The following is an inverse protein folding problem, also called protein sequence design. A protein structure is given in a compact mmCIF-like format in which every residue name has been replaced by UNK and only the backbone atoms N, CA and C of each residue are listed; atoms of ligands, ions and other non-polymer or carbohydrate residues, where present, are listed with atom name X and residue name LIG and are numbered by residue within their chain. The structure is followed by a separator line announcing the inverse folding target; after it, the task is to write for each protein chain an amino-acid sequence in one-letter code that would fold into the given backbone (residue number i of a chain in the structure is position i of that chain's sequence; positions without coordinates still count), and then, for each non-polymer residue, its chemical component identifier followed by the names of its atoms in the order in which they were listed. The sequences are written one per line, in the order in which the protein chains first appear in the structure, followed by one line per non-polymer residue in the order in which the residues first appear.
data_IF_424378138865
#
_entry.id   IF_424378138865
#
_cell.length_a   1.000
_cell.length_b   1.000
_cell.length_c   1.000
_cell.angle_alpha   90.00
_cell.angle_beta   90.00
_cell.angle_gamma   90.00
#
_symmetry.space_group_name_H-M   'P 1'
#
loop_
_entity.id
_entity.type
_entity.pdbx_description
1 polymer ?
#
# COMPACT_ATOMS: atom_id res chain seq x y z
N UNK A 1 -1.15 -19.82 -37.12
CA UNK A 1 -2.31 -19.48 -36.26
C UNK A 1 -1.49 -19.46 -34.82
N UNK A 2 -0.87 -18.70 -34.26
CA UNK A 2 -0.02 -18.85 -33.16
C UNK A 2 -0.75 -19.11 -31.91
N UNK A 3 -0.69 -20.16 -31.21
CA UNK A 3 -1.44 -19.91 -30.22
C UNK A 3 -0.51 -19.14 -29.20
N UNK A 4 -1.23 -18.06 -28.75
CA UNK A 4 -0.88 -16.85 -27.55
C UNK A 4 -1.69 -17.96 -26.04
N UNK A 5 -0.48 -18.65 -25.61
CA UNK A 5 -0.28 -18.95 -24.72
C UNK A 5 -0.48 -17.72 -23.75
N UNK A 6 -1.82 -17.64 -23.58
CA UNK A 6 -1.88 -16.59 -22.49
C UNK A 6 -1.16 -16.56 -21.04
N UNK A 7 -0.17 -15.93 -20.97
CA UNK A 7 0.44 -15.67 -19.59
C UNK A 7 -0.41 -15.08 -18.83
N UNK A 8 -0.75 -15.73 -17.63
CA UNK A 8 -1.52 -15.35 -16.82
C UNK A 8 -0.97 -14.37 -16.11
N UNK A 9 -1.53 -12.92 -16.53
CA UNK A 9 -0.51 -12.02 -15.55
C UNK A 9 -1.47 -11.71 -14.08
N UNK A 10 -0.57 -11.91 -13.06
CA UNK A 10 -1.08 -11.61 -11.87
C UNK A 10 -1.56 -10.24 -11.67
N UNK A 11 -2.41 -10.69 -11.37
CA UNK A 11 -3.31 -8.51 -10.84
C UNK A 11 -2.84 -8.52 -9.57
N UNK A 12 -2.61 -6.64 -9.23
CA UNK A 12 -1.95 -6.26 -8.33
C UNK A 12 -2.75 -5.29 -7.75
N UNK A 13 -3.46 -5.66 -6.38
CA UNK A 13 -4.47 -4.47 -6.20
C UNK A 13 -3.81 -3.60 -5.28
N UNK A 14 -3.92 -2.35 -5.70
CA UNK A 14 -3.31 -0.76 -4.56
C UNK A 14 -4.92 -0.58 -4.16
N UNK A 15 -5.15 -0.66 -2.54
CA UNK A 15 -5.67 -0.05 -1.64
C UNK A 15 -5.23 0.81 -0.54
N UNK A 16 -6.41 0.71 0.35
CA UNK A 16 -6.29 1.88 1.47
C UNK A 16 -7.07 0.66 2.59
N UNK A 17 -6.21 0.41 3.48
CA UNK A 17 -6.36 -0.96 4.22
C UNK A 17 -6.90 -0.10 5.91
N UNK A 18 -7.63 -0.66 6.55
CA UNK A 18 -7.89 -0.12 7.92
C UNK A 18 -8.21 -1.24 8.65
N UNK A 19 -7.72 -1.36 10.06
CA UNK A 19 -7.61 -1.98 10.92
C UNK A 19 -9.30 -2.01 11.82
N UNK A 20 -10.15 -2.88 12.11
CA UNK A 20 -10.88 -2.73 12.84
C UNK A 20 -10.12 -2.52 14.61
N UNK A 21 -10.75 -2.18 15.56
CA UNK A 21 -10.41 -1.74 16.97
C UNK A 21 -11.26 -3.14 17.12
N UNK A 22 -11.00 -3.19 18.57
CA UNK A 22 -11.56 -4.33 19.59
C UNK A 22 -13.20 -3.85 19.73
N UNK A 23 -13.35 -2.99 19.77
CA UNK A 23 -14.79 -2.25 19.66
C UNK A 23 -15.48 -2.38 18.49
N UNK A 24 -14.93 -2.34 17.82
CA UNK A 24 -15.66 -2.94 16.07
C UNK A 24 -15.35 -4.59 15.98
N UNK A 25 -15.05 -5.58 16.95
CA UNK A 25 -14.81 -6.57 16.86
C UNK A 25 -13.61 -7.29 16.30
N UNK A 26 -12.66 -6.34 16.16
CA UNK A 26 -11.44 -6.78 15.32
C UNK A 26 -10.70 -7.07 16.08
N UNK A 27 -8.97 -7.04 16.32
CA UNK A 27 -8.30 -7.81 17.16
C UNK A 27 -8.01 -7.26 18.19
N UNK A 28 -7.92 -7.86 19.34
CA UNK A 28 -7.34 -7.95 21.04
C UNK A 28 -6.01 -7.20 20.51
N UNK A 29 -5.39 -8.07 20.32
CA UNK A 29 -3.34 -7.62 19.88
C UNK A 29 -3.35 -6.81 18.24
N UNK A 30 -2.57 -6.31 18.75
CA UNK A 30 -2.69 -5.08 17.18
C UNK A 30 -1.89 -6.02 16.26
N UNK A 31 -1.74 -5.98 15.48
CA UNK A 31 -0.69 -6.49 14.21
C UNK A 31 0.55 -5.49 13.97
N UNK A 32 1.74 -6.73 14.35
CA UNK A 32 2.79 -5.81 13.74
C UNK A 32 3.36 -5.16 12.64
N UNK A 33 2.92 -5.75 11.29
CA UNK A 33 2.39 -4.95 9.73
C UNK A 33 3.29 -6.57 9.08
N UNK A 34 3.31 -5.76 7.96
CA UNK A 34 4.40 -6.90 6.80
C UNK A 34 3.07 -7.50 6.21
N UNK A 35 3.55 -8.63 5.79
CA UNK A 35 3.44 -9.67 5.00
C UNK A 35 2.38 -10.32 5.60
N UNK A 36 0.81 -10.49 4.94
CA UNK A 36 -0.12 -11.03 6.03
C UNK A 36 -1.51 -11.86 4.29
N UNK A 37 -1.76 -12.58 4.66
CA UNK A 37 -2.03 -13.47 3.93
C UNK A 37 -3.90 -14.45 4.61
N UNK A 38 -4.56 -12.91 4.49
CA UNK A 38 -6.07 -13.48 4.92
C UNK A 38 -7.38 -14.07 4.07
N UNK A 39 -8.46 -14.31 4.26
CA UNK A 39 -9.72 -14.01 3.58
C UNK A 39 -10.17 -12.76 3.44
N UNK A 40 -10.79 -12.22 2.23
CA UNK A 40 -11.57 -11.45 2.25
C UNK A 40 -12.36 -11.73 1.13
N UNK A 41 -13.81 -10.64 1.17
CA UNK A 41 -14.94 -10.77 0.79
C UNK A 41 -15.58 -9.18 0.39
N UNK A 42 -15.90 -9.11 -0.88
CA UNK A 42 -16.44 -7.75 -0.68
C UNK A 42 -17.76 -7.47 -0.37
N UNK A 43 -17.97 -6.35 0.04
CA UNK A 43 -19.33 -5.45 0.87
C UNK A 43 -20.53 -5.76 -0.07
N UNK A 44 -19.98 -5.67 -1.60
CA UNK A 44 -21.23 -5.30 -2.77
C UNK A 44 -21.26 -6.12 -3.41
N UNK A 45 -22.00 -7.17 -3.05
CA UNK A 45 -22.06 -8.73 -3.95
C UNK A 45 -22.33 -9.91 -2.99
N UNK A 46 -24.26 -9.63 -2.79
CA UNK A 46 -24.64 -10.50 -1.47
C UNK A 46 -24.28 -12.09 -2.52
N UNK A 47 -23.43 -12.89 -1.34
CA UNK A 47 -23.27 -14.43 -2.00
C UNK A 47 -21.53 -14.76 -2.57
N UNK A 48 -21.05 -13.56 -2.78
CA UNK A 48 -19.81 -14.20 -3.32
C UNK A 48 -18.76 -15.28 -1.96
N UNK A 49 -18.22 -16.43 -2.35
CA UNK A 49 -17.98 -16.61 -1.58
C UNK A 49 -16.34 -16.42 -1.14
N UNK A 50 -16.09 -16.51 0.19
CA UNK A 50 -14.61 -15.84 0.50
C UNK A 50 -13.90 -15.97 0.08
N UNK A 51 -12.28 -15.25 -0.29
CA UNK A 51 -11.36 -15.71 -1.18
C UNK A 51 -9.91 -15.37 -0.37
N UNK A 52 -9.03 -16.47 -0.32
CA UNK A 52 -7.47 -16.30 -0.31
C UNK A 52 -7.10 -14.81 -0.90
N UNK A 53 -6.61 -13.65 -0.02
CA UNK A 53 -6.09 -12.90 -0.44
C UNK A 53 -4.47 -12.60 0.09
N UNK A 54 -3.32 -12.20 -0.49
CA UNK A 54 -1.90 -12.26 -0.22
C UNK A 54 -1.61 -10.79 0.18
N UNK A 55 -1.42 -10.11 1.08
CA UNK A 55 -0.70 -8.43 1.13
C UNK A 55 0.74 -8.48 1.20
N UNK A 56 1.63 -7.99 0.13
CA UNK A 56 2.69 -8.41 0.27
C UNK A 56 3.49 -7.35 1.85
N UNK A 57 2.34 -6.17 2.07
CA UNK A 57 2.96 -5.30 3.26
C UNK A 57 1.75 -4.51 3.87
N UNK A 58 1.19 -4.77 5.13
CA UNK A 58 0.18 -4.30 5.71
C UNK A 58 0.71 -3.39 6.73
N UNK A 59 0.17 -2.23 7.22
CA UNK A 59 0.78 -1.50 8.39
C UNK A 59 -0.05 -2.25 9.47
N UNK A 60 0.73 -1.83 10.66
CA UNK A 60 0.54 -2.32 12.05
C UNK A 60 -1.05 -1.77 12.39
N UNK A 61 -1.41 -2.46 13.66
CA UNK A 61 -2.45 -1.78 14.35
C UNK A 61 -3.72 -3.19 14.14
N UNK A 62 -4.59 -2.94 15.17
CA UNK A 62 -5.04 -1.39 15.34
C UNK A 62 -4.40 -1.00 16.80
N UNK A 63 -4.03 0.32 16.19
CA UNK A 63 -3.42 1.32 17.87
C UNK A 63 -3.02 2.72 17.66
N UNK A 64 -2.71 3.98 18.55
CA UNK A 64 -2.96 4.95 18.74
C UNK A 64 -1.98 5.37 17.28
N UNK A 65 -2.55 6.18 16.28
CA UNK A 65 -1.28 6.70 15.37
C UNK A 65 -1.04 5.68 14.37
N UNK A 66 -1.50 4.31 14.32
CA UNK A 66 -1.30 2.95 13.83
C UNK A 66 -2.85 2.43 13.53
N UNK A 67 -2.87 1.22 12.53
CA UNK A 67 -4.24 1.03 12.18
C UNK A 67 -4.92 1.24 10.40
N UNK A 68 -3.92 2.25 10.13
CA UNK A 68 -4.52 1.97 8.26
C UNK A 68 -3.57 2.91 7.52
N UNK A 69 -3.19 2.28 6.64
CA UNK A 69 -2.38 2.57 5.29
C UNK A 69 -2.54 2.04 3.68
N UNK A 70 -1.44 2.50 3.33
CA UNK A 70 -1.44 1.60 1.77
C UNK A 70 -1.05 0.27 1.87
N UNK A 71 -1.72 -0.34 1.24
CA UNK A 71 -1.69 -1.98 1.05
C UNK A 71 -1.71 -2.38 -0.68
N UNK A 72 -0.78 -2.97 -0.75
CA UNK A 72 -0.41 -3.61 -2.14
C UNK A 72 -1.05 -5.49 -1.97
N UNK A 73 -1.34 -5.98 -2.62
CA UNK A 73 -2.39 -7.06 -2.52
C UNK A 73 -2.34 -8.19 -3.51
N UNK A 74 -2.30 -9.25 -4.03
CA UNK A 74 -2.69 -10.47 -4.96
C UNK A 74 -3.25 -11.68 -4.72
N UNK A 75 -3.80 -12.24 -5.49
CA UNK A 75 -4.91 -13.14 -5.44
C UNK A 75 -3.97 -14.60 -5.75
N UNK A 76 -3.95 -15.21 -4.88
CA UNK A 76 -2.87 -16.38 -4.50
C UNK A 76 -3.59 -17.40 -5.53
N UNK A 77 -2.77 -17.79 -6.76
CA UNK A 77 -3.11 -18.91 -7.47
C UNK A 77 -3.69 -18.44 -9.30
N UNK A 78 -3.68 -17.21 -9.36
CA UNK A 78 -3.92 -16.92 -11.10
C UNK A 78 -5.20 -16.35 -11.22
N UNK A 79 -6.15 -17.18 -10.62
CA UNK A 79 -7.68 -17.01 -10.54
C UNK A 79 -8.12 -15.48 -10.96
N UNK A 80 -9.36 -15.99 -11.99
CA UNK A 80 -9.59 -14.55 -12.39
C UNK A 80 -9.87 -13.72 -11.66
N UNK A 81 -9.03 -12.43 -11.23
CA UNK A 81 -9.69 -11.18 -10.57
C UNK A 81 -11.89 -11.05 -10.87
N UNK A 82 -12.05 -11.39 -9.44
CA UNK A 82 -13.46 -11.02 -9.28
C UNK A 82 -13.92 -10.19 -10.27
N UNK A 83 -14.74 -10.20 -11.08
CA UNK A 83 -14.77 -9.22 -11.89
C UNK A 83 -15.83 -7.92 -10.71
N UNK A 84 -16.19 -8.28 -9.90
CA UNK A 84 -16.10 -7.41 -8.71
C UNK A 84 -15.18 -6.52 -8.41
N UNK A 85 -14.06 -6.97 -8.18
CA UNK A 85 -13.42 -6.15 -7.16
C UNK A 85 -12.33 -4.91 -8.50
N UNK A 86 -13.52 -3.62 -8.57
CA UNK A 86 -13.09 -1.91 -9.38
C UNK A 86 -12.70 -1.59 -7.93
N UNK A 87 -12.05 -0.30 -8.66
CA UNK A 87 -11.77 1.09 -7.62
C UNK A 87 -12.99 1.64 -6.92
N UNK A 88 -13.17 1.59 -5.69
CA UNK A 88 -13.88 2.19 -5.40
C UNK A 88 -15.13 0.99 -4.42
N UNK A 89 -14.37 -0.18 -4.68
CA UNK A 89 -15.04 -1.98 -3.93
C UNK A 89 -14.40 -2.07 -2.52
N UNK A 90 -15.46 -2.18 -1.83
CA UNK A 90 -14.62 -2.08 -0.27
C UNK A 90 -14.53 -3.85 0.07
N UNK A 91 -13.62 -4.45 0.28
CA UNK A 91 -13.00 -5.88 0.72
C UNK A 91 -13.46 -5.46 2.62
N UNK A 92 -13.79 -6.51 3.12
CA UNK A 92 -13.84 -7.29 4.82
C UNK A 92 -12.96 -7.92 4.28
N UNK A 93 -11.94 -7.85 5.40
CA UNK A 93 -10.85 -8.89 5.20
C UNK A 93 -11.17 -9.65 7.22
N UNK A 94 -11.48 -11.21 6.77
CA UNK A 94 -11.14 -11.95 7.78
C UNK A 94 -10.32 -12.97 8.28
N UNK A 95 -10.25 -13.32 9.76
CA UNK A 95 -9.26 -14.61 10.43
C UNK A 95 -10.46 -15.36 10.72
N UNK A 96 -10.29 -16.80 10.24
CA UNK A 96 -11.72 -17.46 10.32
C UNK A 96 -13.01 -16.78 9.92
N UNK A 97 -13.94 -16.69 10.92
CA UNK A 97 -15.17 -16.10 10.53
C UNK A 97 -14.93 -14.36 11.01
N UNK A 98 -14.12 -14.13 11.75
CA UNK A 98 -13.97 -12.51 12.38
C UNK A 98 -13.39 -11.59 11.20
N UNK A 99 -14.19 -10.50 10.78
CA UNK A 99 -13.28 -9.40 10.39
C UNK A 99 -12.62 -8.87 11.05
N UNK A 100 -11.46 -8.22 10.36
CA UNK A 100 -10.15 -7.42 11.16
C UNK A 100 -9.93 -6.46 10.49
N UNK A 101 -10.32 -6.05 9.36
CA UNK A 101 -10.14 -5.12 8.65
C UNK A 101 -11.18 -4.82 7.53
N UNK A 102 -10.53 -3.68 6.89
CA UNK A 102 -11.74 -3.05 5.37
C UNK A 102 -10.36 -2.39 4.46
N UNK A 103 -10.50 -2.88 3.38
CA UNK A 103 -9.76 -2.40 2.15
C UNK A 103 -10.29 -1.99 1.05
N UNK A 104 -10.28 -0.44 0.99
CA UNK A 104 -10.81 0.52 -0.06
C UNK A 104 -10.53 0.21 -1.22
N UNK A 105 -10.55 -0.28 -2.26
CA UNK A 105 -9.92 -0.55 -3.60
C UNK A 105 -9.48 0.99 -4.04
N UNK A 106 -8.72 1.48 -4.44
CA UNK A 106 -7.86 2.46 -5.41
C UNK A 106 -7.63 2.23 -6.93
N UNK A 107 -7.02 1.00 -6.88
CA UNK A 107 -6.88 0.49 -8.23
C UNK A 107 -6.46 -1.08 -8.41
N UNK A 108 -6.28 -1.11 -9.78
CA UNK A 108 -5.33 -2.57 -10.13
C UNK A 108 -4.93 -2.13 -11.46
N UNK A 109 -3.80 -3.07 -11.21
CA UNK A 109 -2.81 -2.95 -12.20
C UNK A 109 -2.08 -4.31 -12.37
N UNK A 110 -1.99 -4.73 -14.07
CA UNK A 110 -0.95 -5.65 -14.20
C UNK A 110 0.19 -5.78 -12.77
N UNK A 111 0.84 -6.64 -12.04
CA UNK A 111 1.75 -6.71 -11.03
C UNK A 111 3.27 -6.30 -11.96
N UNK A 112 3.98 -5.36 -11.61
CA UNK A 112 5.26 -5.22 -11.89
C UNK A 112 6.29 -5.48 -11.07
N UNK A 113 7.61 -5.77 -10.80
CA UNK A 113 8.76 -5.83 -10.26
C UNK A 113 9.32 -4.34 -9.87
N UNK A 114 8.90 -4.18 -8.59
CA UNK A 114 8.83 -3.21 -8.16
C UNK A 114 10.43 -3.13 -7.39
N UNK A 115 11.88 -2.28 -7.50
CA UNK A 115 12.75 -2.64 -6.97
C UNK A 115 12.95 -1.74 -5.61
N UNK A 116 11.41 -1.08 -5.09
CA UNK A 116 11.51 -0.48 -3.81
C UNK A 116 10.42 -0.22 -3.39
N UNK A 117 10.05 -0.10 -2.11
CA UNK A 117 8.61 0.22 -1.73
C UNK A 117 9.20 1.24 -0.41
N UNK A 118 8.73 1.84 0.04
CA UNK A 118 8.83 3.53 1.25
C UNK A 118 7.33 3.49 1.74
N UNK A 119 7.17 3.22 3.25
CA UNK A 119 6.17 3.18 3.79
C UNK A 119 6.43 4.36 4.58
N UNK A 120 5.22 6.15 4.57
CA UNK A 120 5.93 6.86 5.23
C UNK A 120 4.97 6.79 6.19
N UNK A 121 6.27 7.58 7.49
CA UNK A 121 5.48 7.47 8.88
C UNK A 121 5.63 9.09 8.92
N UNK A 122 6.10 9.67 8.51
CA UNK A 122 6.21 10.93 8.42
C UNK A 122 6.44 12.13 7.48
N UNK A 123 5.79 13.27 7.27
CA UNK A 123 6.17 14.04 6.07
C UNK A 123 6.15 15.42 6.43
N UNK A 124 7.25 16.14 6.04
CA UNK A 124 7.68 17.86 6.48
C UNK A 124 7.76 18.77 5.30
N UNK A 125 7.61 19.79 5.25
CA UNK A 125 8.07 20.83 4.43
C UNK A 125 9.21 21.13 3.89
N UNK A 126 9.78 21.32 3.36
CA UNK A 126 10.97 21.69 2.83
C UNK A 126 10.96 23.49 2.08
N UNK A 127 11.13 24.50 2.27
CA UNK A 127 10.81 25.78 1.56
C UNK A 127 11.90 25.50 0.65
N UNK A 128 11.27 25.68 -0.51
CA UNK A 128 12.15 25.55 -1.92
C UNK A 128 12.90 24.17 -2.28
N UNK A 129 12.33 23.45 -1.80
CA UNK A 129 13.15 22.19 -1.96
C UNK A 129 11.96 21.32 -2.39
N UNK A 130 10.88 21.04 -1.71
CA UNK A 130 9.79 19.98 -1.71
C UNK A 130 9.16 19.64 -0.53
N UNK A 131 9.05 18.27 -0.57
CA UNK A 131 8.33 17.69 0.59
C UNK A 131 9.28 16.70 0.86
N UNK A 132 10.07 16.18 2.22
CA UNK A 132 10.84 15.20 3.36
C UNK A 132 9.75 14.75 3.86
N UNK A 133 9.96 13.31 3.16
CA UNK A 133 9.49 12.16 4.02
C UNK A 133 10.30 11.47 4.94
N UNK A 134 9.76 10.58 6.02
CA UNK A 134 10.50 9.68 6.73
C UNK A 134 9.58 8.32 6.70
N UNK A 135 10.11 7.33 6.94
CA UNK A 135 9.29 5.82 6.47
C UNK A 135 10.55 4.47 6.61
N UNK A 136 9.85 3.33 6.29
CA UNK A 136 10.64 2.38 5.86
C UNK A 136 10.78 2.48 4.66
N UNK A 137 12.12 2.01 4.51
CA UNK A 137 12.76 1.40 3.14
C UNK A 137 12.79 -0.34 2.75
N UNK A 138 12.10 -0.81 1.98
CA UNK A 138 12.34 -2.00 1.70
C UNK A 138 12.58 -2.18 0.09
N UNK A 139 13.97 -2.84 0.13
CA UNK A 139 15.00 -3.03 -1.16
C UNK A 139 15.73 -1.66 -1.95
N UNK A 140 15.98 -1.59 -2.57
CA UNK A 140 16.82 -0.43 -2.87
C UNK A 140 16.49 0.39 -4.10
N UNK A 141 17.18 1.66 -3.56
CA UNK A 141 17.14 2.65 -4.48
C UNK A 141 18.74 2.96 -5.08
N UNK A 142 18.26 2.25 -6.40
CA UNK A 142 19.65 2.44 -7.20
C UNK A 142 19.89 3.54 -7.85
N UNK A 143 19.08 4.65 -8.07
CA UNK A 143 19.00 5.81 -9.12
C UNK A 143 18.14 7.15 -7.89
N UNK A 144 18.88 8.08 -7.81
CA UNK A 144 18.00 9.05 -7.49
C UNK A 144 17.75 9.86 -8.76
N UNK A 145 16.54 11.36 -8.46
CA UNK A 145 15.59 12.10 -8.64
C UNK A 145 14.95 11.26 -10.38
N UNK A 146 14.79 9.60 -10.18
CA UNK A 146 13.90 9.04 -10.54
C UNK A 146 12.44 9.40 -10.05
N UNK A 147 11.40 8.91 -11.16
CA UNK A 147 10.07 9.35 -10.61
C UNK A 147 9.56 8.10 -10.17
N UNK A 148 8.25 7.70 -9.23
CA UNK A 148 8.14 6.45 -8.00
C UNK A 148 5.99 7.27 -8.28
N UNK A 149 5.73 5.89 -8.08
CA UNK A 149 4.30 6.21 -7.65
C UNK A 149 3.98 6.12 -6.22
N UNK A 150 3.00 7.04 -5.88
CA UNK A 150 3.02 7.60 -4.21
C UNK A 150 1.13 7.24 -4.55
N UNK A 151 0.91 6.25 -3.36
CA UNK A 151 -0.16 5.86 -2.90
C UNK A 151 -0.70 6.49 -1.63
N UNK A 152 -1.64 7.43 -1.59
CA UNK A 152 -1.74 7.85 -0.27
C UNK A 152 -3.15 7.80 -0.18
N UNK A 153 -4.13 7.95 1.05
CA UNK A 153 -5.44 7.36 1.27
C UNK A 153 -6.59 7.88 0.04
N UNK A 154 -6.39 8.90 -0.55
CA UNK A 154 -7.47 9.23 -1.33
C UNK A 154 -7.15 9.16 -2.84
N UNK A 155 -5.87 8.76 -3.25
CA UNK A 155 -5.15 8.47 -4.93
C UNK A 155 -3.73 7.89 -5.03
N UNK A 156 -4.00 7.54 -5.77
CA UNK A 156 -2.32 7.17 -6.79
C UNK A 156 -1.89 8.56 -7.41
N UNK A 157 -0.57 8.39 -7.48
CA UNK A 157 0.31 9.84 -7.79
C UNK A 157 1.28 9.31 -8.17
N UNK A 158 1.57 10.16 -8.99
CA UNK A 158 3.25 10.31 -10.18
C UNK A 158 3.79 11.19 -8.72
N UNK A 159 5.07 10.84 -8.43
CA UNK A 159 6.19 11.90 -7.58
C UNK A 159 7.01 11.96 -9.03
N UNK A 160 7.31 12.82 -9.63
CA UNK A 160 7.92 13.14 -10.59
C UNK A 160 9.70 12.65 -10.50
N UNK A 161 9.77 13.29 -9.32
CA UNK A 161 11.69 13.24 -8.67
C UNK A 161 11.89 12.38 -7.33
N UNK A 162 11.95 11.59 -6.72
CA UNK A 162 12.48 11.19 -5.59
C UNK A 162 13.92 10.93 -5.26
N UNK A 163 14.36 11.64 -3.95
CA UNK A 163 15.49 11.19 -3.78
C UNK A 163 15.88 10.88 -2.55
N UNK A 164 16.76 9.88 -2.32
CA UNK A 164 17.04 9.43 -0.88
C UNK A 164 18.50 10.15 -0.33
N UNK A 165 18.00 10.71 0.73
CA UNK A 165 18.99 11.90 1.39
C UNK A 165 18.86 11.14 3.21
N UNK A 166 19.71 12.21 3.89
CA UNK A 166 19.76 11.91 5.08
C UNK A 166 19.52 13.32 5.71
N UNK A 167 18.00 13.28 6.96
CA UNK A 167 17.82 14.22 7.47
C UNK A 167 18.49 14.69 8.58
N UNK A 168 18.85 15.83 9.13
CA UNK A 168 19.17 15.96 10.43
C UNK A 168 18.10 15.91 11.23
N UNK A 169 17.81 15.69 12.45
CA UNK A 169 16.80 15.64 13.10
C UNK A 169 17.74 15.65 14.59
N UNK A 170 16.61 15.96 15.57
CA UNK A 170 16.99 15.97 17.15
C UNK A 170 17.69 14.35 17.43
N UNK A 171 18.83 14.55 17.81
CA UNK A 171 19.32 12.80 18.06
C UNK A 171 20.19 12.04 16.70
N UNK A 172 20.49 12.70 15.76
CA UNK A 172 21.24 12.48 14.49
C UNK A 172 20.64 12.86 13.23
N UNK A 173 20.85 11.47 12.45
CA UNK A 173 20.80 11.59 11.15
C UNK A 173 19.64 10.70 10.90
N UNK A 174 18.77 11.12 9.88
CA UNK A 174 17.64 9.92 9.73
C UNK A 174 17.73 9.71 8.23
N UNK A 175 17.12 8.62 7.40
CA UNK A 175 17.33 8.53 6.13
C UNK A 175 15.93 8.59 5.70
N UNK A 176 15.48 9.51 5.02
CA UNK A 176 14.44 10.53 4.37
C UNK A 176 14.50 9.95 2.39
N UNK A 177 13.15 10.55 2.23
CA UNK A 177 13.32 10.80 0.42
C UNK A 177 12.67 12.32 0.80
N UNK A 178 13.33 12.96 -0.28
CA UNK A 178 13.00 13.98 -0.89
C UNK A 178 11.98 14.05 -1.67
N UNK A 179 11.12 14.59 -2.06
CA UNK A 179 9.42 14.54 -2.94
C UNK A 179 9.89 15.73 -3.87
N UNK A 180 9.79 15.71 -4.95
CA UNK A 180 9.75 17.06 -5.78
C UNK A 180 8.36 16.99 -6.67
N UNK A 181 7.71 17.81 -6.81
CA UNK A 181 6.52 18.33 -7.65
C UNK A 181 4.55 17.48 -7.03
N UNK A 182 5.40 17.28 -5.54
CA UNK A 182 3.95 16.91 -4.71
C UNK A 182 4.02 17.94 -3.90
N UNK A 183 3.08 17.82 -3.40
CA UNK A 183 2.12 19.52 -2.32
C UNK A 183 2.81 18.46 -1.35
N UNK A 184 3.06 18.63 0.38
CA UNK A 184 2.53 17.92 1.70
C UNK A 184 1.36 17.51 2.06
N UNK A 185 0.52 17.75 1.59
CA UNK A 185 -0.70 17.87 1.75
C UNK A 185 -1.73 16.58 1.67
N UNK A 186 -0.73 16.36 0.00
CA UNK A 186 -1.27 14.93 -0.26
C UNK A 186 -0.39 13.56 0.55
N UNK A 187 0.61 13.80 1.15
CA UNK A 187 1.52 12.99 1.82
C UNK A 187 1.24 12.68 3.65
N UNK A 188 0.47 12.23 3.76
CA UNK A 188 0.29 11.30 5.28
C UNK A 188 0.66 9.99 5.33
N UNK A 189 1.20 9.55 6.68
CA UNK A 189 1.33 8.62 7.49
C UNK A 189 0.20 7.57 6.58
N UNK A 190 1.20 6.25 6.73
CA UNK A 190 0.37 4.98 6.09
C UNK A 190 0.43 5.04 4.52
N UNK A 191 1.21 6.28 4.23
CA UNK A 191 1.29 6.25 2.36
C UNK A 191 2.35 5.53 1.99
N UNK A 192 2.35 4.96 0.81
CA UNK A 192 3.22 3.99 0.67
C UNK A 192 3.46 4.57 -1.18
N UNK A 193 5.16 4.83 -1.38
CA UNK A 193 5.71 5.17 -2.30
C UNK A 193 6.11 3.70 -3.15
N UNK A 194 6.37 3.58 -4.37
CA UNK A 194 7.33 2.22 -5.18
C UNK A 194 7.91 3.17 -6.27
N UNK A 195 8.79 2.21 -6.28
CA UNK A 195 9.81 2.52 -7.76
C UNK A 195 9.10 2.56 -9.10
N UNK A 196 9.25 2.81 -10.12
CA UNK A 196 8.64 2.49 -11.08
C UNK A 196 9.56 1.40 -11.82
N UNK A 197 9.00 0.22 -12.36
CA UNK A 197 9.88 -0.76 -13.20
C UNK A 197 10.03 -0.05 -14.35
N UNK A 198 11.52 0.03 -14.43
CA UNK A 198 12.21 -0.11 -15.73
C UNK A 198 11.78 -0.14 -17.23
#
# INVERSE_FOLDING_TARGET
MGDDVGVEREVELSGWMRWFTASEGGRAEPHPGGRYTPTAAATSGTGEAPWSISFDDVPAGPGIGLGEGAVHARWPNGGTRPSACGPGTRLIITEGLRPVADVEILGTAIRAERPWTFRVTESFGITGRGVGVFGDLTGEIDRNGGPAELQSRERLLVVPQVWLEFARVAGGERRALLLRGVAKQQIGPGSVMRGRPL
#
